data_IF_218405469784
#
_entry.id   IF_218405469784
#
_cell.length_a   1.000
_cell.length_b   1.000
_cell.length_c   1.000
_cell.angle_alpha   90.00
_cell.angle_beta   90.00
_cell.angle_gamma   90.00
#
_symmetry.space_group_name_H-M   'P 1'
#
loop_
_entity.id
_entity.type
_entity.pdbx_description
1 polymer ?
#
# COMPACT_ATOMS: atom_id res chain seq x y z
N UNK A 1 -19.00 -16.90 6.38
CA UNK A 1 -17.33 -16.06 6.28
C UNK A 1 -16.96 -16.99 3.91
N UNK A 2 -17.87 -15.93 3.57
CA UNK A 2 -16.70 -16.19 2.16
C UNK A 2 -15.12 -15.77 1.96
N UNK A 3 -14.33 -16.83 2.14
CA UNK A 3 -13.14 -16.15 2.20
C UNK A 3 -13.03 -15.41 0.86
N UNK A 4 -12.43 -14.05 1.34
CA UNK A 4 -11.78 -13.06 -0.11
C UNK A 4 -10.25 -13.81 -0.08
N UNK A 5 -9.60 -14.24 -1.33
CA UNK A 5 -8.88 -14.46 -2.02
C UNK A 5 -8.45 -13.79 -3.03
N UNK A 6 -6.89 -14.62 -3.63
CA UNK A 6 -6.34 -14.09 -5.13
C UNK A 6 -7.81 -14.35 -6.24
N UNK A 7 -8.27 -14.82 -6.19
CA UNK A 7 -9.25 -15.15 -7.67
C UNK A 7 -10.57 -14.32 -7.10
N UNK A 8 -10.55 -13.58 -5.62
CA UNK A 8 -11.87 -12.27 -5.86
C UNK A 8 -10.99 -11.05 -6.51
N UNK A 9 -9.83 -11.06 -6.75
CA UNK A 9 -9.46 -9.72 -7.40
C UNK A 9 -9.19 -9.61 -8.31
N UNK A 10 -9.68 -10.81 -9.29
CA UNK A 10 -9.52 -10.68 -11.21
C UNK A 10 -10.35 -9.82 -11.42
N UNK A 11 -11.86 -9.33 -10.63
CA UNK A 11 -12.54 -8.61 -10.67
C UNK A 11 -11.93 -7.04 -10.60
N UNK A 12 -11.53 -6.78 -9.39
CA UNK A 12 -10.53 -5.46 -8.76
C UNK A 12 -9.23 -4.57 -9.99
N UNK A 13 -9.16 -5.93 -10.48
CA UNK A 13 -8.29 -5.58 -11.70
C UNK A 13 -8.37 -4.99 -13.23
N UNK A 14 -9.88 -5.04 -13.22
CA UNK A 14 -10.40 -4.90 -14.28
C UNK A 14 -11.53 -3.71 -14.44
N UNK A 15 -11.27 -3.04 -13.07
CA UNK A 15 -11.64 -1.58 -13.02
C UNK A 15 -10.71 -0.70 -12.73
N UNK A 16 -11.07 -0.06 -14.38
CA UNK A 16 -10.10 0.78 -15.02
C UNK A 16 -9.87 2.38 -14.17
N UNK A 17 -11.18 2.34 -13.57
CA UNK A 17 -11.11 4.06 -12.82
C UNK A 17 -10.91 3.47 -11.07
N UNK A 18 -10.91 2.86 -11.03
CA UNK A 18 -10.30 2.44 -9.59
C UNK A 18 -8.77 3.29 -8.68
N UNK A 19 -9.48 3.83 -7.99
CA UNK A 19 -8.39 4.75 -7.61
C UNK A 19 -8.26 4.49 -6.21
N UNK A 20 -8.74 4.23 -5.14
CA UNK A 20 -8.88 3.39 -4.04
C UNK A 20 -9.35 2.19 -3.57
N UNK A 21 -8.28 1.58 -2.95
CA UNK A 21 -8.37 0.16 -2.67
C UNK A 21 -8.20 -0.46 -1.39
N UNK A 22 -9.22 -0.41 -0.44
CA UNK A 22 -8.78 -0.36 1.11
C UNK A 22 -9.24 -2.28 1.35
N UNK A 23 -8.18 -2.80 2.32
CA UNK A 23 -8.07 -4.33 1.92
C UNK A 23 -7.94 -4.43 3.61
N UNK A 24 -8.53 -5.02 4.57
CA UNK A 24 -7.97 -4.82 5.91
C UNK A 24 -8.32 -6.42 6.51
N UNK A 25 -6.79 -7.24 6.98
CA UNK A 25 -6.73 -8.20 7.76
C UNK A 25 -7.04 -9.66 6.46
N UNK A 26 -6.82 -9.69 5.56
CA UNK A 26 -7.09 -10.75 4.55
C UNK A 26 -5.91 -11.59 4.62
N UNK A 27 -5.63 -12.41 5.42
CA UNK A 27 -4.28 -13.28 5.65
C UNK A 27 -4.51 -14.51 4.75
N UNK A 28 -5.44 -14.53 4.21
CA UNK A 28 -5.49 -15.76 2.85
C UNK A 28 -4.95 -15.13 1.54
N UNK A 29 -4.85 -13.57 1.27
CA UNK A 29 -4.59 -12.88 0.08
C UNK A 29 -3.17 -13.47 0.21
N UNK A 30 -2.44 -13.45 -1.12
CA UNK A 30 -1.12 -13.66 -1.23
C UNK A 30 -0.40 -12.12 -2.56
N UNK A 31 0.70 -12.28 -2.70
CA UNK A 31 1.72 -11.53 -3.30
C UNK A 31 0.99 -11.69 -5.02
N UNK A 32 0.09 -12.76 -5.42
CA UNK A 32 -0.65 -13.01 -6.74
C UNK A 32 -1.72 -11.59 -7.06
N UNK A 33 -2.12 -11.37 -5.46
CA UNK A 33 -3.00 -10.19 -5.87
C UNK A 33 -3.04 -8.90 -5.73
N UNK A 34 -1.41 -8.70 -5.71
CA UNK A 34 -0.49 -7.54 -5.98
C UNK A 34 0.01 -7.04 -7.49
N UNK A 35 -0.51 -7.65 -8.55
CA UNK A 35 -0.63 -8.28 -9.98
C UNK A 35 -1.45 -6.53 -10.40
N UNK A 36 -0.55 -5.60 -11.39
CA UNK A 36 -1.02 -4.71 -12.09
C UNK A 36 -2.49 -4.10 -11.87
N UNK A 37 -1.93 -3.12 -10.80
CA UNK A 37 -2.92 -1.86 -10.75
C UNK A 37 -2.65 -0.75 -10.85
N UNK A 38 -2.80 -0.06 -12.34
CA UNK A 38 -2.20 1.13 -12.69
C UNK A 38 -2.83 2.64 -12.36
N UNK A 39 -4.28 2.16 -12.01
CA UNK A 39 -5.12 3.75 -12.00
C UNK A 39 -5.05 4.19 -10.22
N UNK A 40 -4.92 2.79 -8.89
CA UNK A 40 -4.62 3.11 -7.95
C UNK A 40 -3.61 4.07 -7.56
N UNK A 41 -4.39 5.28 -6.75
CA UNK A 41 -3.67 5.97 -6.00
C UNK A 41 -3.85 5.67 -4.51
N UNK A 42 -4.34 5.16 -4.11
CA UNK A 42 -4.18 5.16 -2.68
C UNK A 42 -4.62 3.60 -2.36
N UNK A 43 -3.41 2.87 -1.69
CA UNK A 43 -3.94 1.59 -1.26
C UNK A 43 -3.70 1.82 0.08
N UNK A 44 -4.43 0.57 1.02
CA UNK A 44 -4.61 0.51 2.20
C UNK A 44 -4.66 -1.23 2.28
N UNK A 45 -3.55 -1.80 2.36
CA UNK A 45 -3.27 -3.22 3.01
C UNK A 45 -2.90 -3.83 4.24
N UNK A 46 -3.65 -3.29 5.24
CA UNK A 46 -3.08 -3.49 6.98
C UNK A 46 -3.36 -4.50 7.21
N UNK A 47 -2.69 -5.56 8.41
CA UNK A 47 -3.18 -6.57 8.29
C UNK A 47 -3.03 -8.04 7.72
N UNK A 48 -2.47 -7.15 6.39
CA UNK A 48 -2.58 -8.45 5.00
C UNK A 48 -1.28 -9.10 5.24
N UNK A 49 -1.16 -9.99 6.55
CA UNK A 49 0.19 -10.74 6.83
C UNK A 49 0.85 -11.60 5.98
N UNK A 50 0.38 -11.45 4.48
CA UNK A 50 0.87 -12.77 3.62
C UNK A 50 1.51 -11.52 2.43
N UNK A 51 1.64 -9.98 3.24
CA UNK A 51 2.36 -8.81 1.87
C UNK A 51 3.57 -8.84 2.83
N UNK A 52 4.54 -9.00 1.44
CA UNK A 52 6.10 -9.00 2.04
C UNK A 52 7.32 -7.86 1.07
N UNK A 53 7.97 -7.97 1.17
CA UNK A 53 8.95 -7.52 0.10
C UNK A 53 8.65 -7.08 -1.18
N UNK A 54 8.95 -8.40 -1.49
CA UNK A 54 8.46 -9.19 -3.19
C UNK A 54 7.21 -8.76 -3.52
N UNK A 55 6.23 -8.49 -2.89
CA UNK A 55 4.98 -8.04 -3.38
C UNK A 55 4.69 -6.19 -3.74
N UNK A 56 5.53 -5.90 -2.87
CA UNK A 56 5.66 -4.85 -2.98
C UNK A 56 6.01 -4.09 -3.93
N UNK A 57 7.22 -4.54 -4.18
CA UNK A 57 8.33 -4.55 -5.08
C UNK A 57 7.38 -5.06 -6.79
N UNK A 58 6.79 -6.04 -6.86
CA UNK A 58 5.97 -6.12 -8.20
C UNK A 58 4.78 -5.17 -8.48
N UNK A 59 4.31 -4.34 -7.40
CA UNK A 59 3.47 -3.36 -7.18
C UNK A 59 4.20 -2.30 -7.85
N UNK A 60 5.18 -1.42 -7.38
CA UNK A 60 5.90 -0.48 -7.69
C UNK A 60 6.64 -0.68 -9.24
N UNK A 61 6.82 -1.81 -9.66
CA UNK A 61 7.28 -2.12 -11.03
C UNK A 61 6.15 -1.90 -11.91
N UNK A 62 4.68 -1.94 -11.57
CA UNK A 62 3.49 -1.98 -12.53
C UNK A 62 2.65 -0.26 -11.90
N UNK A 63 3.12 -0.01 -11.13
CA UNK A 63 2.07 1.16 -10.92
C UNK A 63 3.06 2.52 -11.07
N UNK A 64 2.20 3.67 -11.74
CA UNK A 64 2.70 4.79 -11.45
C UNK A 64 1.86 6.23 -11.01
N UNK A 65 0.54 5.48 -10.10
CA UNK A 65 -0.18 6.25 -10.00
C UNK A 65 -0.55 6.69 -8.65
N UNK A 66 0.19 5.41 -7.63
CA UNK A 66 0.37 5.86 -6.41
C UNK A 66 0.83 6.63 -5.57
N UNK A 67 -0.16 7.12 -4.69
CA UNK A 67 0.39 7.97 -3.91
C UNK A 67 0.64 8.06 -2.20
N UNK A 68 -0.32 7.40 -1.87
CA UNK A 68 -0.70 6.72 -0.42
C UNK A 68 -0.46 5.15 -0.54
N UNK A 69 0.53 4.24 0.18
CA UNK A 69 0.72 3.08 0.78
C UNK A 69 1.00 2.89 2.12
N UNK A 70 -0.07 2.35 2.49
CA UNK A 70 -0.27 1.79 4.01
C UNK A 70 0.03 0.08 4.09
N UNK A 71 0.71 -0.33 4.70
CA UNK A 71 1.30 -1.35 4.74
C UNK A 71 2.03 -2.11 6.32
N UNK A 72 0.97 -1.30 7.37
CA UNK A 72 1.37 -1.36 9.12
C UNK A 72 0.44 -3.37 9.32
N UNK A 73 0.92 -3.78 10.14
CA UNK A 73 0.98 -5.29 10.36
C UNK A 73 1.16 -6.29 8.96
N UNK A 74 1.88 -6.14 8.17
CA UNK A 74 2.46 -6.53 7.01
C UNK A 74 3.66 -7.33 7.46
N UNK A 75 4.66 -7.82 6.46
CA UNK A 75 5.67 -8.73 6.53
C UNK A 75 6.64 -7.91 5.67
N UNK A 76 6.55 -6.78 5.38
CA UNK A 76 7.41 -6.32 5.11
C UNK A 76 8.77 -5.72 6.11
N UNK A 77 9.49 -5.83 5.28
CA UNK A 77 10.83 -5.02 5.80
C UNK A 77 11.57 -3.88 5.45
N UNK A 78 12.91 -3.56 6.18
CA UNK A 78 13.82 -2.52 5.19
C UNK A 78 13.78 -2.29 3.27
N UNK A 79 13.76 -3.59 3.07
CA UNK A 79 14.27 -3.36 1.67
C UNK A 79 12.75 -2.82 0.80
N UNK A 80 11.33 -3.12 1.52
CA UNK A 80 10.22 -2.49 1.13
C UNK A 80 10.49 -0.69 0.74
N UNK A 81 11.08 -0.14 1.76
CA UNK A 81 11.54 0.93 1.99
C UNK A 81 12.31 1.36 1.01
N UNK A 82 13.55 0.76 0.49
CA UNK A 82 14.67 0.48 -0.16
C UNK A 82 13.93 0.62 -1.51
N UNK A 83 12.88 -0.17 -2.05
CA UNK A 83 12.51 -0.39 -3.20
C UNK A 83 11.26 0.85 -3.61
N UNK A 84 10.79 1.19 -2.66
CA UNK A 84 10.01 2.94 -2.29
C UNK A 84 11.02 3.97 -2.71
N UNK A 85 11.97 4.06 -2.33
CA UNK A 85 12.93 4.89 -2.33
C UNK A 85 13.72 4.64 -3.96
N UNK A 86 13.58 3.71 -4.57
CA UNK A 86 14.28 3.70 -5.90
C UNK A 86 12.89 3.79 -6.65
N UNK A 87 12.09 3.54 -6.45
CA UNK A 87 10.62 3.84 -7.03
C UNK A 87 10.39 5.30 -7.42
N UNK A 88 10.35 6.44 -6.24
CA UNK A 88 9.93 7.60 -6.69
C UNK A 88 11.49 8.37 -7.25
N UNK A 89 12.92 7.32 -6.86
CA UNK A 89 13.93 8.34 -7.74
C UNK A 89 13.48 8.34 -9.35
N UNK A 90 13.37 7.09 -9.31
CA UNK A 90 12.68 6.57 -10.82
C UNK A 90 11.99 7.61 -11.67
N UNK A 91 10.62 7.67 -11.11
CA UNK A 91 9.46 8.29 -11.20
C UNK A 91 9.63 9.63 -11.00
N UNK A 92 9.99 9.73 -9.85
CA UNK A 92 10.20 11.40 -9.86
C UNK A 92 8.64 12.02 -9.21
N UNK A 93 8.20 10.85 -8.46
CA UNK A 93 6.56 10.86 -7.94
C UNK A 93 6.74 11.16 -6.38
N UNK A 94 6.37 11.65 -6.09
CA UNK A 94 5.61 11.62 -4.29
C UNK A 94 4.78 9.96 -3.71
N UNK A 95 5.43 9.81 -3.00
CA UNK A 95 4.87 8.70 -1.67
C UNK A 95 4.70 8.21 -0.49
N UNK A 96 3.79 9.00 0.04
CA UNK A 96 3.53 8.52 1.45
C UNK A 96 3.37 7.33 1.60
N UNK A 97 4.72 6.38 2.71
CA UNK A 97 4.41 5.34 2.80
C UNK A 97 4.53 5.11 4.02
N UNK A 98 3.63 4.25 4.95
CA UNK A 98 3.37 4.10 6.09
C UNK A 98 3.19 2.70 6.73
N UNK A 99 4.03 2.67 7.92
CA UNK A 99 4.72 1.13 8.12
C UNK A 99 4.67 1.25 9.57
N UNK A 100 5.17 -0.02 10.42
CA UNK A 100 5.38 -0.20 11.58
C UNK A 100 6.29 0.61 12.22
N UNK A 101 6.43 1.55 13.14
CA UNK A 101 6.80 2.42 14.13
C UNK A 101 8.50 1.92 14.03
N UNK A 102 8.62 0.70 14.50
CA UNK A 102 9.78 -0.31 14.29
C UNK A 102 10.85 -0.02 12.98
N UNK A 103 9.86 -0.10 12.10
CA UNK A 103 10.58 0.12 10.24
C UNK A 103 10.73 1.18 10.26
N UNK A 104 9.79 2.04 10.30
CA UNK A 104 10.11 3.74 10.34
C UNK A 104 11.17 4.27 10.87
N UNK A 105 11.75 3.45 11.79
CA UNK A 105 12.70 4.30 12.84
C UNK A 105 13.53 3.23 12.22
N UNK A 106 13.67 2.40 11.77
CA UNK A 106 15.07 1.73 11.11
C UNK A 106 15.53 2.37 10.00
N UNK A 107 14.50 2.68 9.11
CA UNK A 107 14.67 3.83 8.02
C UNK A 107 15.34 5.11 8.19
N UNK A 108 14.87 5.52 9.45
CA UNK A 108 15.53 7.33 9.63
C UNK A 108 16.76 6.73 10.48
N UNK A 109 17.25 6.11 10.58
CA UNK A 109 18.45 6.33 11.39
C UNK A 109 18.96 5.10 10.28
N UNK A 110 18.87 5.07 8.68
CA UNK A 110 19.78 4.34 7.72
C UNK A 110 20.39 5.65 7.45
N UNK A 111 21.71 5.29 7.39
CA UNK A 111 23.18 6.59 6.51
C UNK A 111 22.70 6.19 4.60
N UNK A 112 21.55 6.47 3.92
CA UNK A 112 21.48 6.36 2.79
C UNK A 112 20.40 7.61 2.03
N UNK A 113 21.17 8.32 1.22
CA UNK A 113 20.52 9.24 0.68
C UNK A 113 19.26 9.23 -0.07
N UNK A 114 18.47 9.89 1.37
CA UNK A 114 16.93 9.90 0.62
C UNK A 114 16.36 10.83 -0.10
N UNK A 115 14.78 10.68 -0.67
CA UNK A 115 14.30 11.34 -1.45
C UNK A 115 13.18 12.39 -0.89
N UNK A 116 13.54 13.33 -0.91
CA UNK A 116 12.70 14.40 -0.50
C UNK A 116 11.19 14.00 -0.93
N UNK A 117 10.43 12.86 -1.92
CA UNK A 117 9.48 12.79 -2.56
C UNK A 117 9.13 11.47 -1.70
N UNK A 118 9.86 10.82 -1.19
CA UNK A 118 9.37 9.76 0.11
C UNK A 118 9.37 10.30 1.64
N UNK A 119 7.99 9.96 1.92
CA UNK A 119 7.64 10.70 3.30
C UNK A 119 7.37 9.30 3.80
N UNK A 120 7.80 8.69 5.36
CA UNK A 120 8.17 7.79 5.66
C UNK A 120 7.09 7.70 6.96
N UNK A 121 6.08 7.32 7.50
CA UNK A 121 5.29 7.74 8.55
C UNK A 121 4.86 6.18 9.24
N UNK A 122 4.72 6.40 10.66
CA UNK A 122 3.94 5.18 11.22
C UNK A 122 2.45 5.84 11.85
N UNK A 123 1.55 4.84 12.24
CA UNK A 123 0.34 5.00 12.46
C UNK A 123 0.69 5.14 14.24
N UNK A 124 0.20 6.28 15.00
CA UNK A 124 -0.43 5.76 16.52
C UNK A 124 -1.62 5.28 16.08
N UNK A 125 -1.92 3.82 16.53
CA UNK A 125 -3.02 3.41 16.77
C UNK A 125 -4.59 4.17 16.57
N UNK A 126 -5.19 3.76 15.66
CA UNK A 126 -6.40 4.50 15.23
C UNK A 126 -6.42 5.79 13.71
N UNK A 127 -5.38 5.73 13.27
CA UNK A 127 -5.59 6.89 12.15
C UNK A 127 -5.74 6.01 10.98
N UNK A 128 -6.34 6.05 10.09
CA UNK A 128 -6.52 5.44 8.93
C UNK A 128 -6.60 6.37 7.69
N UNK A 129 -5.12 6.92 7.32
CA UNK A 129 -5.02 8.16 6.58
C UNK A 129 -5.46 7.87 5.28
N UNK A 130 -5.45 6.75 4.65
CA UNK A 130 -6.24 6.57 3.25
C UNK A 130 -8.14 6.75 3.30
N UNK A 131 -8.20 6.05 4.69
CA UNK A 131 -10.19 6.47 4.47
C UNK A 131 -10.25 8.07 4.96
N UNK A 132 -9.21 8.90 6.01
CA UNK A 132 -9.61 10.02 6.13
C UNK A 132 -9.37 10.90 5.12
N UNK A 133 -8.66 10.75 4.01
CA UNK A 133 -8.49 11.56 2.73
C UNK A 133 -10.02 11.40 1.93
N UNK A 134 -10.16 10.05 1.75
CA UNK A 134 -11.05 9.70 1.35
C UNK A 134 -12.70 10.56 2.04
N UNK A 135 -13.08 10.44 3.06
CA UNK A 135 -13.94 10.89 3.87
C UNK A 135 -13.37 12.42 3.84
N UNK A 136 -12.71 13.29 3.82
CA UNK A 136 -12.48 14.40 3.51
C UNK A 136 -12.34 15.03 2.31
N UNK A 137 -13.15 14.12 1.26
CA UNK A 137 -13.64 14.55 -0.04
C UNK A 137 -12.21 15.27 -0.39
N UNK A 138 -11.27 14.81 -0.39
CA UNK A 138 -9.94 15.01 -1.38
C UNK A 138 -10.07 14.13 -3.25
N UNK A 139 -10.82 12.96 -2.87
CA UNK A 139 -10.64 12.07 -3.73
C UNK A 139 -12.40 11.56 -4.57
N UNK A 140 -13.00 12.67 -5.40
CA UNK A 140 -13.72 12.21 -6.81
C UNK A 140 -13.86 10.95 -6.83
N UNK A 141 -13.88 9.92 -6.16
CA UNK A 141 -12.62 8.72 -6.71
C UNK A 141 -13.88 7.22 -6.16
N UNK A 142 -13.24 6.22 -7.81
CA UNK A 142 -14.04 4.53 -7.32
C UNK A 142 -13.04 3.98 -6.16
N UNK A 143 -13.88 3.46 -5.27
CA UNK A 143 -13.59 3.28 -4.30
C UNK A 143 -14.25 1.67 -3.98
N UNK A 144 -12.91 0.62 -3.45
CA UNK A 144 -13.50 -0.76 -3.65
C UNK A 144 -12.49 -0.71 -1.79
N UNK A 145 -13.53 -1.27 -1.21
CA UNK A 145 -12.98 -1.96 0.39
C UNK A 145 -13.47 -3.31 0.75
N UNK A 146 -12.33 -4.24 0.91
CA UNK A 146 -12.95 -5.70 1.33
C UNK A 146 -11.86 -5.87 2.61
N UNK A 147 -12.60 -6.29 3.50
CA UNK A 147 -12.58 -6.80 4.63
C UNK A 147 -13.04 -8.09 5.10
N UNK A 148 -12.12 -9.06 6.05
CA UNK A 148 -12.42 -10.09 6.47
C UNK A 148 -14.54 -10.15 7.71
N UNK A 149 -15.59 -10.31 7.40
CA UNK A 149 -16.37 -10.63 8.72
C UNK A 149 -15.89 -11.24 9.69
N UNK A 150 -16.11 -10.54 10.80
CA UNK A 150 -15.83 -11.40 12.01
C UNK A 150 -17.00 -12.47 12.30
#
# INVERSE_FOLDING_TARGET
>A
SDKITDASFKYVQQLPELQVLIIKGLVQVTEKYFAYMPSVKCLNVNGCTMITDQAVERFLETTCSIQWLELTDTRVTIQCLIAALAWTKCTGKELELTVNGELEYQYKSLEIEKNEKLFVSSLEDDVNLCEDEIYEGYCEETITMLEEDD
#
